data_IF_481346001168
#
_entry.id   IF_481346001168
#
_cell.length_a   1.000
_cell.length_b   1.000
_cell.length_c   1.000
_cell.angle_alpha   90.00
_cell.angle_beta   90.00
_cell.angle_gamma   90.00
#
_symmetry.space_group_name_H-M   'P 1'
#
loop_
_entity.id
_entity.type
_entity.pdbx_description
1 polymer ?
#
# COMPACT_ATOMS: atom_id res chain seq x y z
N UNK A 1 16.24 -17.49 -22.91
CA UNK A 1 16.90 -18.44 -22.04
C UNK A 1 15.75 -18.52 -20.54
N UNK A 2 15.51 -20.19 -20.91
CA UNK A 2 14.50 -20.64 -20.05
C UNK A 2 15.11 -20.59 -18.58
N UNK A 3 14.63 -20.01 -17.70
CA UNK A 3 15.00 -20.18 -16.47
C UNK A 3 14.17 -21.38 -15.98
N UNK A 4 14.73 -22.90 -15.89
CA UNK A 4 14.01 -23.91 -15.45
C UNK A 4 14.02 -23.31 -13.74
N UNK A 5 12.30 -23.37 -13.53
CA UNK A 5 12.13 -23.35 -12.47
C UNK A 5 12.75 -25.00 -11.75
N UNK A 6 13.20 -24.52 -10.66
CA UNK A 6 13.51 -25.92 -9.41
C UNK A 6 12.40 -26.35 -8.85
N UNK A 7 11.24 -26.63 -9.27
CA UNK A 7 10.54 -27.44 -8.10
C UNK A 7 11.50 -27.77 -7.14
N UNK A 8 12.04 -27.81 -6.09
CA UNK A 8 11.79 -27.82 -5.14
C UNK A 8 10.67 -28.85 -4.58
N UNK A 9 10.77 -29.90 -4.91
CA UNK A 9 10.18 -31.04 -4.14
C UNK A 9 10.26 -30.76 -2.62
N UNK A 10 9.39 -30.31 -2.18
CA UNK A 10 9.20 -30.35 -0.82
C UNK A 10 9.01 -31.86 -0.38
N UNK A 11 10.63 -33.00 -0.54
CA UNK A 11 10.17 -33.78 -0.17
C UNK A 11 9.62 -33.75 1.33
N UNK A 12 7.99 -34.45 1.37
CA UNK A 12 7.47 -34.90 2.36
C UNK A 12 7.88 -35.77 2.97
N UNK A 13 8.46 -35.28 4.08
CA UNK A 13 9.74 -36.11 5.34
C UNK A 13 9.01 -37.27 5.13
N UNK A 14 9.06 -38.64 5.28
CA UNK A 14 8.68 -39.89 5.06
C UNK A 14 7.80 -40.04 6.20
N UNK A 15 6.49 -39.48 5.75
CA UNK A 15 5.53 -39.72 6.98
C UNK A 15 5.25 -41.08 6.76
N UNK A 16 5.97 -41.94 6.35
CA UNK A 16 5.59 -43.75 6.04
C UNK A 16 6.28 -44.27 7.71
N UNK A 17 7.00 -43.78 8.07
CA UNK A 17 7.38 -43.92 9.38
C UNK A 17 7.04 -43.23 11.07
N UNK A 18 6.19 -43.37 10.68
CA UNK A 18 5.60 -42.99 11.86
C UNK A 18 4.75 -43.98 13.19
N UNK A 19 4.77 -43.79 13.73
CA UNK A 19 4.08 -44.81 14.79
C UNK A 19 2.85 -44.93 14.90
N UNK A 20 2.19 -45.85 15.05
CA UNK A 20 0.65 -45.64 15.19
C UNK A 20 -0.04 -45.02 15.96
N UNK A 21 0.45 -44.52 16.91
CA UNK A 21 -0.25 -43.35 17.72
C UNK A 21 1.10 -42.11 18.03
N UNK A 22 1.25 -41.39 18.55
CA UNK A 22 1.65 -39.76 18.62
C UNK A 22 0.74 -39.22 19.82
N UNK A 23 1.83 -39.08 20.86
CA UNK A 23 1.21 -38.30 22.13
C UNK A 23 1.29 -36.78 21.90
N UNK A 24 0.58 -36.15 21.76
CA UNK A 24 0.79 -34.62 21.93
C UNK A 24 0.13 -33.82 22.96
N UNK A 25 0.85 -32.85 23.62
CA UNK A 25 0.34 -32.34 25.09
C UNK A 25 -0.50 -31.42 24.16
N UNK A 26 -1.98 -31.53 25.66
CA UNK A 26 -3.14 -30.94 25.55
C UNK A 26 -3.09 -29.54 25.27
N UNK A 27 -2.27 -28.54 25.60
CA UNK A 27 -2.30 -26.90 25.52
C UNK A 27 -1.39 -26.96 23.98
N UNK A 28 -0.69 -27.54 23.65
CA UNK A 28 -0.16 -27.61 22.24
C UNK A 28 -1.35 -27.67 21.28
N UNK A 29 -1.82 -28.61 21.05
CA UNK A 29 -3.48 -29.44 20.30
C UNK A 29 -3.94 -28.08 20.46
N UNK A 30 -4.62 -27.38 21.55
CA UNK A 30 -5.35 -26.42 21.58
C UNK A 30 -4.98 -25.28 21.27
N UNK A 31 -3.95 -25.12 21.13
CA UNK A 31 -3.17 -23.77 20.33
C UNK A 31 -3.62 -23.96 19.34
N UNK A 32 -2.78 -24.90 19.02
CA UNK A 32 -3.55 -25.24 16.99
C UNK A 32 -4.55 -25.02 16.51
N UNK A 33 -5.64 -25.81 17.32
CA UNK A 33 -6.69 -25.51 17.03
C UNK A 33 -7.66 -24.42 16.76
N UNK A 34 -7.30 -23.78 17.93
CA UNK A 34 -7.52 -22.25 17.82
C UNK A 34 -7.21 -21.08 17.27
N UNK A 35 -5.72 -21.32 16.45
CA UNK A 35 -5.22 -20.95 15.31
C UNK A 35 -5.80 -21.06 14.09
N UNK A 36 -6.11 -22.40 13.96
CA UNK A 36 -6.51 -23.14 12.74
C UNK A 36 -8.19 -22.15 12.74
N UNK A 37 -9.08 -22.28 13.57
CA UNK A 37 -10.08 -21.82 13.89
C UNK A 37 -10.41 -19.98 13.20
N UNK A 38 -9.34 -19.34 13.87
CA UNK A 38 -9.32 -17.41 13.37
C UNK A 38 -8.43 -17.81 12.51
N UNK A 39 -7.87 -18.51 11.85
CA UNK A 39 -7.60 -18.82 10.59
C UNK A 39 -8.64 -18.87 9.36
N UNK A 40 -9.63 -19.68 9.99
CA UNK A 40 -10.70 -20.15 9.01
C UNK A 40 -11.44 -19.12 8.46
N UNK A 41 -11.40 -18.53 10.15
CA UNK A 41 -12.69 -16.93 9.79
C UNK A 41 -11.73 -15.76 8.83
N UNK A 42 -10.82 -15.47 8.77
CA UNK A 42 -9.46 -14.61 7.92
C UNK A 42 -9.76 -15.58 6.19
N UNK A 43 -9.31 -16.50 6.24
CA UNK A 43 -9.77 -17.21 5.37
C UNK A 43 -11.10 -17.49 4.49
N UNK A 44 -11.81 -17.56 5.28
CA UNK A 44 -13.38 -17.69 4.72
C UNK A 44 -13.34 -19.48 4.89
N UNK A 45 -14.49 -19.66 4.86
CA UNK A 45 -14.91 -21.65 5.37
C UNK A 45 -14.81 -22.54 4.15
N UNK A 46 -14.33 -23.40 3.25
CA UNK A 46 -14.69 -23.65 2.19
C UNK A 46 -15.91 -24.63 2.55
N UNK A 47 -16.68 -24.06 1.57
CA UNK A 47 -18.26 -24.91 1.87
C UNK A 47 -18.11 -26.22 1.57
N UNK A 48 -18.99 -26.73 3.08
CA UNK A 48 -19.07 -28.72 3.00
C UNK A 48 -18.17 -29.25 3.73
N UNK A 49 -16.64 -28.74 3.99
CA UNK A 49 -15.80 -28.85 5.13
C UNK A 49 -15.74 -28.96 6.21
N UNK A 50 -16.09 -29.56 7.34
CA UNK A 50 -16.09 -29.33 8.92
C UNK A 50 -14.89 -29.13 9.32
N UNK A 51 -14.61 -28.06 10.14
CA UNK A 51 -13.68 -27.41 10.56
C UNK A 51 -12.59 -27.93 11.22
N UNK A 52 -10.68 -28.08 10.94
CA UNK A 52 -10.00 -29.28 11.49
C UNK A 52 -10.43 -28.92 13.18
N UNK A 53 -10.42 -27.87 14.04
CA UNK A 53 -11.44 -28.13 15.33
C UNK A 53 -12.54 -29.03 15.16
N UNK A 54 -13.32 -29.16 14.79
CA UNK A 54 -14.23 -30.42 14.83
C UNK A 54 -14.26 -31.37 14.73
N UNK A 55 -13.23 -31.80 14.53
CA UNK A 55 -12.15 -33.34 14.00
C UNK A 55 -11.79 -33.85 15.41
N UNK A 56 -11.27 -32.42 16.08
CA UNK A 56 -10.21 -32.66 17.34
C UNK A 56 -10.79 -32.66 18.38
N UNK A 57 -11.90 -31.81 18.23
CA UNK A 57 -12.78 -31.25 19.88
C UNK A 57 -12.92 -31.90 20.64
N UNK A 58 -13.46 -33.44 19.90
CA UNK A 58 -14.50 -34.53 20.63
C UNK A 58 -13.21 -35.16 21.53
N UNK A 59 -11.45 -34.84 21.15
CA UNK A 59 -10.44 -35.86 21.27
C UNK A 59 -9.81 -34.77 22.73
N UNK A 60 -10.21 -33.44 22.75
CA UNK A 60 -10.04 -32.73 24.23
C UNK A 60 -10.81 -33.03 24.89
N UNK A 61 -11.69 -32.88 24.79
CA UNK A 61 -13.22 -33.43 25.71
C UNK A 61 -13.51 -34.51 26.36
N UNK A 62 -13.18 -35.89 25.67
CA UNK A 62 -13.45 -37.24 25.97
C UNK A 62 -11.92 -37.37 26.66
N UNK A 63 -11.88 -38.31 27.87
CA UNK A 63 -10.89 -38.45 28.81
C UNK A 63 -9.86 -37.67 29.19
N UNK A 64 -10.06 -37.38 31.01
CA UNK A 64 -9.37 -36.88 31.61
C UNK A 64 -9.20 -35.64 32.41
N UNK A 65 -8.98 -35.46 33.75
CA UNK A 65 -9.35 -34.52 34.57
C UNK A 65 -7.85 -33.95 34.41
N UNK A 66 -6.82 -33.78 33.80
CA UNK A 66 -5.69 -33.64 33.81
C UNK A 66 -4.99 -32.75 32.33
N UNK A 67 -6.02 -31.56 32.52
CA UNK A 67 -5.69 -30.43 31.44
C UNK A 67 -4.14 -30.39 30.29
N UNK A 68 -3.46 -31.05 31.46
CA UNK A 68 -1.61 -30.60 31.09
C UNK A 68 -0.94 -32.06 30.69
N UNK A 69 -2.15 -32.95 30.66
CA UNK A 69 -1.81 -34.61 30.12
C UNK A 69 -1.42 -34.43 28.21
N UNK A 70 -0.66 -35.18 27.78
CA UNK A 70 -1.00 -35.89 26.46
C UNK A 70 -1.78 -36.03 26.18
N UNK A 71 -2.50 -36.22 25.08
CA UNK A 71 -3.33 -36.88 24.16
C UNK A 71 -2.65 -37.84 22.99
N UNK A 72 -2.93 -39.04 23.27
CA UNK A 72 -2.74 -40.15 22.17
C UNK A 72 -2.98 -39.56 21.00
N UNK A 73 -2.82 -39.51 19.75
CA UNK A 73 -3.63 -39.45 18.45
C UNK A 73 -2.97 -40.38 17.51
N UNK A 74 -3.82 -41.19 16.52
CA UNK A 74 -3.46 -41.63 15.34
C UNK A 74 -2.52 -40.73 14.61
N UNK A 75 -1.60 -41.74 13.78
CA UNK A 75 -0.56 -40.63 13.20
C UNK A 75 -1.37 -40.20 11.85
N UNK A 76 -2.14 -41.00 11.07
CA UNK A 76 -3.28 -40.27 10.47
C UNK A 76 -3.73 -39.15 10.91
N UNK A 77 -4.12 -39.01 12.01
CA UNK A 77 -5.13 -37.40 12.27
C UNK A 77 -4.22 -36.35 12.13
N UNK A 78 -2.88 -36.91 13.13
CA UNK A 78 -1.69 -35.50 13.25
C UNK A 78 -1.25 -35.66 11.52
N UNK A 79 -0.86 -36.73 10.89
CA UNK A 79 -1.38 -36.13 9.51
C UNK A 79 -1.68 -35.18 8.54
N UNK A 80 -3.16 -35.72 8.70
CA UNK A 80 -4.21 -34.04 8.22
C UNK A 80 -4.05 -33.41 8.73
N UNK A 81 -4.10 -33.55 10.26
CA UNK A 81 -3.76 -32.02 11.23
C UNK A 81 -2.30 -31.20 10.27
N UNK A 82 -1.19 -31.81 10.30
CA UNK A 82 0.14 -31.24 9.60
C UNK A 82 -0.34 -30.77 7.93
N UNK A 83 -0.95 -31.55 7.30
CA UNK A 83 -1.66 -30.88 6.09
C UNK A 83 -2.40 -29.72 6.03
N UNK A 84 -3.33 -29.98 6.95
CA UNK A 84 -4.11 -28.47 7.17
C UNK A 84 -3.57 -27.49 7.53
N UNK A 85 -2.50 -27.32 8.78
CA UNK A 85 -2.08 -25.99 9.02
C UNK A 85 -0.67 -25.62 7.81
N UNK A 86 -0.21 -26.51 7.39
CA UNK A 86 0.41 -26.27 6.16
C UNK A 86 -0.48 -25.21 4.77
N UNK A 87 -1.63 -25.94 4.84
CA UNK A 87 -2.24 -25.38 4.27
C UNK A 87 -2.48 -24.36 4.28
N UNK A 88 -3.51 -23.72 5.94
CA UNK A 88 -4.09 -22.61 6.06
C UNK A 88 -2.96 -21.65 5.83
N UNK A 89 -1.38 -21.78 6.63
CA UNK A 89 -0.33 -21.27 6.38
C UNK A 89 0.21 -20.49 5.37
N UNK A 90 -0.29 -21.59 4.10
CA UNK A 90 0.28 -21.08 2.86
C UNK A 90 -1.18 -20.26 2.61
N UNK A 91 -2.48 -20.81 2.65
CA UNK A 91 -3.68 -19.59 2.75
C UNK A 91 -3.55 -18.25 2.95
N UNK A 92 -2.81 -17.83 4.34
CA UNK A 92 -2.75 -16.75 4.88
C UNK A 92 -1.56 -15.78 4.29
N UNK A 93 -0.39 -16.58 4.03
CA UNK A 93 0.62 -16.18 3.59
C UNK A 93 -0.03 -15.28 1.66
N UNK A 94 -0.47 -16.37 1.34
CA UNK A 94 -1.06 -16.30 -0.45
C UNK A 94 -1.82 -14.82 0.02
N UNK A 95 -2.57 -14.74 0.92
CA UNK A 95 -3.94 -13.45 1.07
C UNK A 95 -3.09 -12.44 1.85
N UNK A 96 -2.05 -12.53 2.51
CA UNK A 96 -0.88 -11.41 2.88
C UNK A 96 -0.19 -10.89 1.42
N UNK A 97 0.10 -11.56 1.08
CA UNK A 97 1.30 -11.38 -0.33
C UNK A 97 -0.56 -10.58 -1.34
N UNK A 98 -0.92 -10.85 -1.66
CA UNK A 98 -2.23 -10.28 -2.38
C UNK A 98 -2.28 -8.73 -1.64
N UNK A 99 -2.67 -8.68 -0.01
CA UNK A 99 -2.75 -7.43 0.69
C UNK A 99 -1.60 -6.47 0.30
N UNK A 100 -0.42 -6.42 0.32
CA UNK A 100 1.16 -5.98 0.01
C UNK A 100 0.53 -5.64 -1.45
N UNK A 101 0.31 -6.56 -2.63
CA UNK A 101 0.33 -5.82 -4.09
C UNK A 101 -0.71 -4.94 -4.13
N UNK A 102 -2.02 -4.99 -3.76
CA UNK A 102 -2.85 -4.35 -3.39
C UNK A 102 -2.22 -2.49 -2.93
N UNK A 103 -1.72 -2.89 -2.21
CA UNK A 103 -0.86 -1.57 -0.98
C UNK A 103 0.08 -0.58 -1.90
N UNK A 104 0.82 -1.21 -2.39
CA UNK A 104 2.07 -1.23 -3.49
C UNK A 104 1.54 -0.23 -4.29
N UNK A 105 0.40 -0.86 -5.36
CA UNK A 105 -0.24 -0.48 -6.37
C UNK A 105 -1.14 1.02 -5.94
N UNK A 106 -1.57 0.88 -4.87
CA UNK A 106 -2.18 2.34 -4.34
C UNK A 106 -0.81 3.52 -4.29
N UNK A 107 -0.18 2.99 -3.65
CA UNK A 107 0.96 3.62 -3.33
C UNK A 107 2.00 4.43 -4.54
N UNK A 108 1.88 3.59 -5.89
CA UNK A 108 2.18 3.79 -6.81
C UNK A 108 1.35 4.70 -7.44
N UNK A 109 0.15 4.45 -7.25
CA UNK A 109 -0.86 5.46 -7.31
C UNK A 109 -0.89 6.87 -7.32
N UNK A 110 -0.61 6.93 -6.14
CA UNK A 110 -0.59 7.73 -4.92
C UNK A 110 0.66 8.98 -5.49
N UNK A 111 1.84 8.08 -5.63
CA UNK A 111 2.92 8.77 -6.30
C UNK A 111 2.86 9.41 -7.69
N UNK A 112 2.27 9.02 -8.25
CA UNK A 112 1.81 9.45 -9.56
C UNK A 112 0.97 10.98 -9.77
N UNK A 113 -0.16 10.74 -9.02
CA UNK A 113 -0.72 11.89 -8.68
C UNK A 113 -0.22 13.29 -8.09
N UNK A 114 0.90 12.92 -7.46
CA UNK A 114 1.72 13.72 -6.51
C UNK A 114 2.28 14.29 -7.61
N UNK A 115 2.82 13.55 -8.44
CA UNK A 115 3.87 13.95 -9.52
C UNK A 115 3.00 14.85 -10.84
N UNK A 116 1.57 14.83 -10.70
CA UNK A 116 1.01 15.48 -11.36
C UNK A 116 0.61 16.70 -10.89
N UNK A 117 0.27 16.37 -9.57
CA UNK A 117 0.12 18.01 -8.93
C UNK A 117 1.39 19.05 -8.74
N UNK A 118 2.65 18.38 -9.31
CA UNK A 118 3.88 18.96 -8.56
C UNK A 118 4.15 19.88 -10.24
N UNK A 119 3.80 18.96 -11.15
CA UNK A 119 3.33 19.55 -12.75
C UNK A 119 2.87 20.56 -12.96
N UNK A 120 1.09 20.10 -12.55
CA UNK A 120 0.43 21.73 -12.52
C UNK A 120 1.20 22.76 -11.71
N UNK A 121 1.38 22.77 -10.61
CA UNK A 121 1.86 24.00 -9.59
C UNK A 121 3.56 24.43 -10.31
N UNK A 122 4.31 23.75 -11.26
CA UNK A 122 5.24 24.24 -11.80
C UNK A 122 4.75 25.37 -12.88
N UNK A 123 3.54 24.13 -13.77
CA UNK A 123 2.81 24.77 -14.72
C UNK A 123 2.37 26.46 -14.24
N UNK A 124 1.81 26.69 -13.28
CA UNK A 124 1.02 27.65 -12.94
C UNK A 124 2.22 28.78 -12.23
N UNK A 125 3.21 28.53 -11.59
CA UNK A 125 4.15 29.28 -11.35
C UNK A 125 4.87 29.96 -12.83
N UNK A 126 5.12 29.19 -13.57
CA UNK A 126 5.42 30.26 -14.99
C UNK A 126 4.43 30.71 -15.58
N UNK A 127 3.31 30.72 -15.70
CA UNK A 127 2.60 31.51 -16.05
C UNK A 127 2.33 32.65 -15.32
N UNK A 128 2.56 32.60 -13.99
CA UNK A 128 2.26 33.66 -13.70
C UNK A 128 3.75 34.87 -13.17
N UNK A 129 4.86 33.93 -13.36
CA UNK A 129 6.15 34.72 -13.91
C UNK A 129 6.15 35.12 -14.66
N UNK A 130 5.62 34.96 -16.11
CA UNK A 130 5.31 35.61 -17.33
C UNK A 130 4.22 36.01 -17.21
N UNK A 131 3.49 36.14 -16.52
CA UNK A 131 2.21 37.28 -16.44
C UNK A 131 2.71 38.76 -15.73
N UNK A 132 3.55 38.51 -14.83
CA UNK A 132 4.37 39.56 -13.92
C UNK A 132 5.44 40.05 -15.25
N UNK A 133 6.10 39.47 -15.79
CA UNK A 133 7.01 40.06 -16.84
C UNK A 133 6.08 41.11 -18.00
N UNK A 134 5.36 40.60 -18.12
CA UNK A 134 4.61 41.13 -19.35
C UNK A 134 3.53 42.54 -18.74
N UNK A 135 3.46 42.59 -17.20
CA UNK A 135 2.74 43.95 -16.63
C UNK A 135 3.75 44.18 -16.58
N UNK A 136 5.33 44.21 -16.02
CA UNK A 136 6.05 45.23 -15.90
C UNK A 136 7.05 45.79 -17.05
N UNK A 137 6.81 45.07 -17.93
CA UNK A 137 7.16 45.56 -19.37
C UNK A 137 6.12 46.27 -20.23
N UNK A 138 4.92 46.11 -19.94
CA UNK A 138 3.73 47.20 -20.20
C UNK A 138 4.09 48.51 -19.03
N UNK A 139 3.78 48.48 -18.23
CA UNK A 139 4.55 49.03 -17.26
C UNK A 139 5.54 50.37 -17.21
N UNK A 140 6.82 49.53 -17.62
CA UNK A 140 7.94 50.15 -18.44
C UNK A 140 7.61 51.07 -19.40
N UNK A 141 7.35 51.08 -20.13
CA UNK A 141 6.48 51.35 -21.59
C UNK A 141 5.51 52.34 -21.14
N UNK A 142 4.57 52.22 -20.01
CA UNK A 142 3.62 53.13 -19.68
C UNK A 142 4.72 54.80 -19.23
N UNK A 143 5.80 54.79 -18.24
CA UNK A 143 6.51 55.24 -17.76
C UNK A 143 6.83 56.20 -18.68
N UNK A 144 7.57 55.51 -19.49
CA UNK A 144 8.49 56.09 -20.64
C UNK A 144 7.71 56.72 -21.47
N UNK A 145 6.42 56.69 -21.58
CA UNK A 145 5.23 57.52 -22.43
C UNK A 145 4.90 58.57 -21.89
N UNK A 146 4.86 58.47 -20.40
CA UNK A 146 4.29 59.64 -19.28
C UNK A 146 5.66 60.72 -19.36
N UNK A 147 6.61 60.13 -19.01
CA UNK A 147 8.05 60.76 -19.53
C UNK A 147 7.75 61.71 -20.63
N UNK A 148 7.50 60.96 -21.64
CA UNK A 148 8.16 62.19 -22.66
C UNK A 148 6.78 62.84 -23.14
N UNK A 149 5.85 62.89 -22.74
CA UNK A 149 4.48 63.50 -22.67
C UNK A 149 4.96 64.80 -21.65
N UNK A 150 5.52 64.61 -20.73
CA UNK A 150 5.94 65.70 -19.37
C UNK A 150 6.85 66.13 -20.00
N UNK A 151 7.83 65.87 -20.57
CA UNK A 151 8.94 66.83 -21.30
C UNK A 151 8.67 67.51 -22.56
N UNK A 152 7.28 67.14 -23.18
CA UNK A 152 7.13 67.66 -24.29
C UNK A 152 5.99 68.55 -23.46
N UNK A 153 5.50 69.08 -22.81
CA UNK A 153 4.66 69.95 -22.04
C UNK A 153 4.98 70.96 -21.58
N UNK A 154 6.56 70.97 -21.57
CA UNK A 154 7.61 71.72 -20.65
C UNK A 154 8.04 72.95 -21.82
N UNK A 155 7.99 72.12 -22.56
CA UNK A 155 9.17 73.02 -24.12
C UNK A 155 8.02 73.82 -24.92
N UNK A 156 6.87 73.38 -25.16
CA UNK A 156 5.44 74.10 -25.84
C UNK A 156 4.92 75.32 -24.90
N UNK A 157 5.23 75.64 -23.39
CA UNK A 157 5.00 77.08 -22.49
C UNK A 157 6.29 77.36 -23.15
N UNK A 158 7.11 77.19 -23.26
CA UNK A 158 8.44 78.34 -23.40
C UNK A 158 8.15 78.85 -24.88
N UNK A 159 7.65 78.24 -25.92
CA UNK A 159 7.52 79.36 -27.22
C UNK A 159 6.35 80.63 -26.84
N UNK A 160 5.19 80.48 -25.84
CA UNK A 160 4.85 81.14 -25.88
C UNK A 160 4.71 82.65 -25.39
N UNK A 161 5.71 82.32 -24.72
CA UNK A 161 5.98 83.85 -23.54
C UNK A 161 7.33 85.11 -24.37
N UNK A 162 6.81 85.27 -25.43
CA UNK A 162 8.39 86.14 -25.99
C UNK A 162 7.30 87.08 -27.07
N UNK A 163 6.26 88.09 -26.96
CA UNK A 163 5.95 89.18 -27.89
C UNK A 163 5.02 89.74 -26.85
N UNK A 164 6.66 90.62 -25.99
CA UNK A 164 6.31 91.81 -25.10
C UNK A 164 6.28 93.13 -26.56
N UNK A 165 5.43 94.15 -26.50
CA UNK A 165 5.87 95.12 -27.40
C UNK A 165 6.16 96.29 -26.50
N UNK A 166 7.47 97.16 -27.06
CA UNK A 166 7.41 98.18 -27.29
C UNK A 166 7.70 98.94 -29.14
N UNK A 167 7.00 99.45 -29.29
CA UNK A 167 6.51 100.87 -29.32
C UNK A 167 7.99 102.24 -29.95
#
# INVERSE_FOLDING_TARGET
MSAEHHGDDYKLLDLCNMPDTVEIPRPLLRAILLELDKSADVLGKVEGDPLPSDWHRPLILTRTTNELGNIELYSDDVRKLTRTCLSTIRGLHEKLRKSLETSTSVLETLEQEKKRIDNVLAYDERIVNMDLLTIGAANDRRAGIEELSSTRSEDDDKESGGVGVEQ
#
